data_IF_458677882908
#
_entry.id   IF_458677882908
#
_cell.length_a   1.000
_cell.length_b   1.000
_cell.length_c   1.000
_cell.angle_alpha   90.00
_cell.angle_beta   90.00
_cell.angle_gamma   90.00
#
_symmetry.space_group_name_H-M   'P 1'
#
loop_
_entity.id
_entity.type
_entity.pdbx_description
1 polymer ?
#
# COMPACT_ATOMS: atom_id res chain seq x y z
N UNK A 1 -6.31 27.53 -5.21
CA UNK A 1 -4.55 27.22 -5.56
C UNK A 1 -4.44 27.02 -6.58
N UNK A 2 -4.99 26.30 -7.64
CA UNK A 2 -4.49 25.67 -9.34
C UNK A 2 -4.38 27.43 -10.10
N UNK A 3 -5.55 28.22 -9.86
CA UNK A 3 -5.36 29.34 -10.56
C UNK A 3 -4.24 30.37 -10.51
N UNK A 4 -3.86 30.24 -8.90
CA UNK A 4 -2.93 31.19 -8.44
C UNK A 4 -1.19 30.36 -8.85
N UNK A 5 -1.44 29.40 -8.77
CA UNK A 5 -0.06 28.51 -9.27
C UNK A 5 0.10 27.95 -10.65
N UNK A 6 0.40 28.41 -11.44
CA UNK A 6 1.17 27.70 -13.00
C UNK A 6 1.11 26.66 -13.00
N UNK A 7 2.17 25.87 -12.07
CA UNK A 7 3.38 24.68 -11.38
C UNK A 7 1.91 23.68 -10.97
N UNK A 8 0.99 23.85 -9.80
CA UNK A 8 -0.18 22.87 -10.19
C UNK A 8 -0.74 23.12 -11.10
N UNK A 9 -1.53 23.85 -11.86
CA UNK A 9 -2.28 23.74 -13.12
C UNK A 9 -2.09 22.43 -13.83
N UNK A 10 -0.63 23.16 -14.00
CA UNK A 10 0.29 21.82 -15.18
C UNK A 10 0.21 20.57 -14.69
N UNK A 11 0.58 20.56 -13.34
CA UNK A 11 0.63 19.27 -13.08
C UNK A 11 -0.66 18.67 -13.20
N UNK A 12 -1.61 19.35 -12.43
CA UNK A 12 -3.35 18.19 -12.60
C UNK A 12 -3.18 18.52 -13.95
N UNK A 13 -3.41 19.10 -14.81
CA UNK A 13 -3.75 19.10 -16.31
C UNK A 13 -2.79 17.72 -16.85
N UNK A 14 -1.71 17.63 -16.39
CA UNK A 14 -1.04 16.22 -16.82
C UNK A 14 -1.71 15.27 -16.42
N UNK A 15 -2.11 14.95 -15.16
CA UNK A 15 -2.58 13.90 -14.83
C UNK A 15 -4.24 14.13 -15.13
N UNK A 16 -4.61 14.44 -15.59
CA UNK A 16 -6.09 14.35 -15.95
C UNK A 16 -5.60 14.07 -17.45
N UNK A 17 -5.16 14.25 -18.61
CA UNK A 17 -4.81 13.39 -19.37
C UNK A 17 -4.21 12.07 -19.14
N UNK A 18 -3.45 11.64 -18.22
CA UNK A 18 -3.45 9.98 -18.28
C UNK A 18 -4.00 9.81 -17.21
N UNK A 19 -4.89 9.92 -16.45
CA UNK A 19 -6.31 9.26 -16.04
C UNK A 19 -7.35 9.38 -17.36
N UNK A 20 -7.52 10.22 -17.64
CA UNK A 20 -8.41 10.13 -19.28
C UNK A 20 -8.28 9.00 -20.34
N UNK A 21 -6.79 9.13 -20.26
CA UNK A 21 -5.90 7.92 -21.25
C UNK A 21 -6.55 6.71 -20.25
N UNK A 22 -6.15 6.62 -18.95
CA UNK A 22 -6.35 5.36 -18.29
C UNK A 22 -8.03 5.02 -18.47
N UNK A 23 -8.46 5.88 -18.25
CA UNK A 23 -10.27 5.77 -18.03
C UNK A 23 -10.63 4.84 -19.26
N UNK A 24 -10.17 5.41 -20.45
CA UNK A 24 -10.81 5.66 -22.06
C UNK A 24 -10.08 4.25 -22.68
N UNK A 25 -9.52 3.39 -22.39
CA UNK A 25 -8.07 2.28 -22.89
C UNK A 25 -9.44 1.63 -22.51
N UNK A 26 -9.55 0.85 -24.24
CA UNK A 26 -9.99 -0.48 -24.11
C UNK A 26 -8.81 -1.84 -24.53
N UNK A 27 -7.62 -1.76 -24.25
CA UNK A 27 -6.70 -2.65 -24.33
C UNK A 27 -6.95 -3.54 -23.25
N UNK A 28 -6.93 -4.58 -23.10
CA UNK A 28 -7.18 -5.57 -22.19
C UNK A 28 -5.49 -5.13 -21.37
N UNK A 29 -5.60 -5.62 -19.94
CA UNK A 29 -4.85 -5.17 -18.69
C UNK A 29 -3.71 -6.29 -19.15
N UNK A 30 -3.57 -7.45 -19.79
CA UNK A 30 -2.67 -8.11 -20.07
C UNK A 30 -1.36 -7.57 -20.81
N UNK A 31 -2.09 -6.70 -21.86
CA UNK A 31 -1.40 -6.18 -22.95
C UNK A 31 -0.57 -5.14 -22.58
N UNK A 32 0.76 -4.48 -22.84
CA UNK A 32 1.14 -3.79 -22.44
C UNK A 32 0.66 -2.61 -23.52
N UNK A 33 0.46 -1.49 -23.27
CA UNK A 33 -0.28 -0.07 -23.52
C UNK A 33 0.81 0.20 -24.53
N UNK A 34 0.07 1.10 -25.18
CA UNK A 34 0.64 2.41 -26.19
C UNK A 34 1.15 3.19 -25.46
N UNK A 35 2.59 3.66 -25.48
CA UNK A 35 2.83 5.13 -25.04
C UNK A 35 3.00 6.58 -25.99
N UNK A 36 1.78 6.50 -26.92
CA UNK A 36 1.79 7.66 -27.90
C UNK A 36 -0.09 8.04 -28.36
N UNK A 37 -0.56 7.54 -27.73
CA UNK A 37 -1.53 8.14 -27.23
C UNK A 37 -0.93 9.96 -27.24
N UNK A 38 -2.54 10.35 -27.90
CA UNK A 38 -2.74 11.98 -27.56
C UNK A 38 -2.82 12.36 -26.27
N UNK A 39 -3.37 12.25 -25.72
CA UNK A 39 -3.24 12.16 -24.08
C UNK A 39 -2.04 12.34 -23.59
N UNK A 40 -1.15 10.78 -23.39
CA UNK A 40 -0.01 11.14 -23.37
C UNK A 40 0.93 12.02 -24.03
N UNK A 41 0.83 11.79 -24.65
CA UNK A 41 1.66 13.55 -25.39
C UNK A 41 1.27 14.45 -24.92
N UNK A 42 0.52 14.83 -24.71
CA UNK A 42 -0.32 16.13 -24.03
C UNK A 42 -0.05 16.59 -22.48
N UNK A 43 0.14 15.19 -21.91
CA UNK A 43 0.20 14.77 -20.51
C UNK A 43 1.88 15.11 -20.37
N UNK A 44 2.19 14.80 -21.15
CA UNK A 44 3.76 14.62 -21.05
C UNK A 44 4.36 16.18 -21.57
N UNK A 45 3.91 16.58 -22.29
CA UNK A 45 4.06 18.42 -22.62
C UNK A 45 3.54 19.11 -21.37
N UNK A 46 2.13 19.22 -20.54
CA UNK A 46 2.14 19.97 -19.38
C UNK A 46 2.89 19.70 -18.10
N UNK A 47 3.91 17.85 -18.07
CA UNK A 47 4.46 17.75 -17.14
C UNK A 47 5.56 18.40 -17.24
N UNK A 48 6.37 18.99 -18.15
CA UNK A 48 7.56 19.88 -18.95
C UNK A 48 7.46 20.78 -18.34
N UNK A 49 5.94 21.63 -18.82
CA UNK A 49 5.83 23.11 -18.64
C UNK A 49 5.85 22.97 -16.73
N UNK A 50 5.19 22.07 -16.18
CA UNK A 50 4.85 21.73 -14.34
C UNK A 50 6.19 22.27 -14.28
N UNK A 51 7.32 20.86 -14.64
CA UNK A 51 8.65 21.30 -13.70
C UNK A 51 9.83 22.56 -14.32
N UNK A 52 9.07 23.15 -15.50
CA UNK A 52 9.42 24.20 -15.63
C UNK A 52 8.95 25.40 -14.55
N UNK A 53 7.74 25.11 -14.43
CA UNK A 53 7.20 26.18 -13.50
C UNK A 53 7.70 25.85 -11.73
N UNK A 54 8.31 24.63 -11.71
CA UNK A 54 8.34 24.46 -10.14
C UNK A 54 9.95 24.47 -10.20
N UNK A 55 10.83 24.56 -11.03
CA UNK A 55 12.13 25.38 -10.91
C UNK A 55 11.93 26.80 -10.71
N UNK A 56 11.46 27.38 -11.48
CA UNK A 56 11.47 28.83 -11.11
C UNK A 56 10.58 29.45 -9.82
N UNK A 57 9.43 28.06 -9.19
CA UNK A 57 9.35 28.04 -7.94
C UNK A 57 10.48 28.35 -6.94
N UNK A 58 11.16 27.31 -6.96
CA UNK A 58 12.24 26.66 -6.39
C UNK A 58 13.63 27.95 -6.33
N UNK A 59 13.64 28.36 -7.18
CA UNK A 59 14.61 29.64 -7.65
C UNK A 59 14.64 30.69 -6.84
N UNK A 60 13.64 31.12 -5.98
CA UNK A 60 12.74 31.91 -5.29
C UNK A 60 13.40 32.08 -3.69
N UNK A 61 13.92 33.04 -3.12
CA UNK A 61 15.09 33.39 -2.12
C UNK A 61 14.44 32.75 -0.67
N UNK A 62 13.03 32.91 -0.49
CA UNK A 62 11.96 32.32 0.66
C UNK A 62 10.96 31.87 0.28
N UNK A 63 10.72 30.50 0.27
CA UNK A 63 9.14 29.60 0.10
C UNK A 63 8.48 29.84 1.10
N UNK A 64 7.06 30.76 0.54
CA UNK A 64 5.84 30.62 2.20
C UNK A 64 5.61 29.34 2.71
N UNK A 65 4.50 29.31 3.57
CA UNK A 65 4.14 28.14 3.73
C UNK A 65 3.43 27.21 2.33
N UNK A 66 2.66 28.31 1.80
CA UNK A 66 1.56 27.90 0.52
C UNK A 66 2.30 27.39 -0.44
N UNK A 67 3.94 27.79 -0.57
CA UNK A 67 4.79 27.36 -1.90
C UNK A 67 5.22 26.61 -1.15
N UNK A 68 5.04 25.60 -0.15
CA UNK A 68 5.85 24.17 0.14
C UNK A 68 5.27 23.85 0.05
N UNK A 69 3.85 23.37 0.68
CA UNK A 69 2.50 23.18 0.56
C UNK A 69 2.05 22.50 -0.91
N UNK A 70 2.01 23.39 -2.02
CA UNK A 70 2.44 23.29 -3.51
C UNK A 70 2.85 22.46 -3.95
N UNK A 71 4.53 22.47 -3.67
CA UNK A 71 5.83 21.95 -3.92
C UNK A 71 4.88 20.80 -3.60
N UNK A 72 4.68 19.70 -2.60
CA UNK A 72 4.49 18.59 -2.02
C UNK A 72 2.97 17.95 -2.78
N UNK A 73 2.24 19.06 -2.62
CA UNK A 73 0.46 18.55 -4.00
C UNK A 73 1.47 18.43 -5.38
N UNK A 74 2.49 18.78 -5.72
CA UNK A 74 3.39 18.41 -7.15
C UNK A 74 3.45 17.46 -6.91
N UNK A 75 4.50 16.79 -5.98
CA UNK A 75 5.39 15.80 -5.98
C UNK A 75 4.02 14.70 -5.62
N UNK A 76 2.94 14.93 -5.01
CA UNK A 76 1.57 14.06 -4.81
C UNK A 76 1.24 13.36 -6.32
N UNK A 77 0.97 14.31 -7.50
CA UNK A 77 0.19 14.71 -8.99
C UNK A 77 1.88 14.11 -9.17
N UNK A 78 2.92 13.82 -9.56
CA UNK A 78 3.98 13.16 -10.51
C UNK A 78 4.15 12.04 -9.81
N UNK A 79 3.77 11.38 -8.34
CA UNK A 79 3.84 10.36 -8.02
C UNK A 79 2.54 9.47 -8.46
N UNK A 80 1.77 10.18 -8.49
CA UNK A 80 0.02 9.84 -9.46
C UNK A 80 0.22 9.59 -10.97
N UNK A 81 0.70 10.61 -11.66
CA UNK A 81 1.07 10.36 -13.06
C UNK A 81 2.18 9.14 -13.08
N UNK A 82 2.87 8.96 -12.50
CA UNK A 82 4.35 7.85 -12.73
C UNK A 82 3.57 6.54 -12.80
N UNK A 83 2.50 6.39 -11.62
CA UNK A 83 1.78 5.38 -10.96
C UNK A 83 1.10 4.97 -12.06
N UNK A 84 -0.22 5.69 -12.24
CA UNK A 84 -0.86 5.47 -13.58
C UNK A 84 0.28 5.15 -15.03
N UNK A 85 1.08 5.30 -14.98
CA UNK A 85 2.32 5.00 -16.31
C UNK A 85 2.95 4.01 -15.95
N UNK A 86 3.04 3.39 -14.91
CA UNK A 86 3.47 1.82 -14.41
C UNK A 86 5.37 2.42 -14.42
N UNK A 87 5.41 3.84 -14.34
CA UNK A 87 7.16 4.00 -14.02
C UNK A 87 7.19 4.43 -11.97
N UNK A 88 7.29 3.28 -11.86
CA UNK A 88 7.23 2.75 -10.03
C UNK A 88 8.31 3.61 -9.92
N UNK A 89 9.84 3.64 -10.26
CA UNK A 89 10.68 4.05 -10.44
C UNK A 89 10.76 5.28 -9.92
N UNK A 90 10.34 6.17 -10.72
CA UNK A 90 9.62 7.64 -10.63
C UNK A 90 8.54 7.74 -9.88
N UNK A 91 7.84 7.51 -8.99
CA UNK A 91 7.04 7.48 -8.59
C UNK A 91 7.66 7.34 -6.30
N UNK A 92 9.18 5.98 -6.45
CA UNK A 92 9.62 6.29 -5.33
C UNK A 92 10.29 7.26 -5.31
N UNK A 93 11.07 8.01 -6.33
CA UNK A 93 12.11 9.24 -6.53
C UNK A 93 11.34 10.31 -6.11
N UNK A 94 10.39 10.32 -6.28
CA UNK A 94 9.32 11.58 -5.68
C UNK A 94 8.73 11.72 -4.22
N UNK A 95 8.10 10.02 -4.03
CA UNK A 95 8.05 10.10 -2.75
C UNK A 95 8.75 10.25 -1.41
N UNK A 96 10.48 9.88 -2.06
CA UNK A 96 11.36 10.09 -0.59
C UNK A 96 11.80 11.57 -1.15
N UNK A 97 11.04 12.33 -2.42
CA UNK A 97 11.79 13.80 -2.32
C UNK A 97 10.87 14.24 -1.25
N UNK A 98 9.29 14.06 -1.30
CA UNK A 98 8.69 14.48 -0.63
C UNK A 98 8.53 14.60 0.45
N UNK A 99 8.93 13.28 1.19
CA UNK A 99 9.40 13.17 2.54
C UNK A 99 10.31 13.70 3.28
N UNK A 100 11.73 13.84 2.18
CA UNK A 100 12.77 14.85 2.95
C UNK A 100 12.30 16.01 2.68
N UNK A 101 11.72 16.73 2.10
CA UNK A 101 10.95 18.21 2.45
C UNK A 101 9.98 18.06 3.79
N UNK A 102 9.35 17.52 3.76
CA UNK A 102 8.22 17.09 4.83
C UNK A 102 9.54 17.34 6.33
N UNK A 103 10.32 16.60 6.37
CA UNK A 103 11.43 16.73 6.75
C UNK A 103 12.43 18.17 7.54
N UNK A 104 12.96 18.49 6.37
CA UNK A 104 13.62 19.63 5.85
C UNK A 104 12.67 20.70 6.59
N UNK A 105 11.44 20.67 6.05
CA UNK A 105 10.42 22.26 6.68
C UNK A 105 9.96 22.26 8.02
N UNK A 106 10.36 20.71 9.07
CA UNK A 106 9.99 20.86 10.10
C UNK A 106 8.60 20.21 10.27
N UNK A 107 7.75 19.94 9.06
CA UNK A 107 6.49 19.63 8.93
C UNK A 107 6.04 18.27 9.99
N UNK A 108 7.16 17.31 10.13
CA UNK A 108 6.94 16.25 10.72
C UNK A 108 6.99 16.36 11.61
N UNK A 109 7.46 17.68 12.56
CA UNK A 109 7.53 17.31 14.27
C UNK A 109 6.23 18.37 14.33
N UNK A 110 5.19 17.89 15.14
CA UNK A 110 3.90 18.07 15.61
C UNK A 110 4.33 18.58 17.07
N UNK A 111 5.19 19.25 17.57
CA UNK A 111 5.30 20.36 19.02
C UNK A 111 3.79 20.63 19.33
N UNK A 112 3.35 20.71 20.58
CA UNK A 112 2.70 21.38 21.70
C UNK A 112 2.16 22.47 20.78
N UNK A 113 2.95 23.27 20.24
CA UNK A 113 2.56 24.56 19.56
C UNK A 113 2.22 24.93 18.52
N UNK A 114 0.92 25.57 17.94
CA UNK A 114 0.24 25.54 16.93
C UNK A 114 -0.40 24.16 16.35
N UNK A 115 -1.66 23.78 16.99
CA UNK A 115 -2.32 23.49 16.68
C UNK A 115 -3.47 24.65 15.42
N UNK A 116 -2.78 25.14 14.98
CA UNK A 116 -4.15 25.60 14.10
C UNK A 116 -4.31 24.85 12.70
N UNK A 117 -5.34 24.55 12.56
CA UNK A 117 -6.03 23.20 11.55
C UNK A 117 -5.52 23.59 10.31
N UNK A 118 -4.43 22.97 10.21
CA UNK A 118 -3.96 22.71 8.66
C UNK A 118 -4.04 21.76 8.01
N UNK A 119 -5.83 22.09 7.54
CA UNK A 119 -6.23 20.90 6.75
C UNK A 119 -5.13 19.67 5.53
N UNK A 120 -5.12 21.37 4.94
CA UNK A 120 -4.38 21.01 3.79
C UNK A 120 -2.72 20.09 3.91
N UNK A 121 -2.05 20.91 5.25
CA UNK A 121 -0.93 19.85 5.46
C UNK A 121 -1.22 18.75 6.11
N UNK A 122 -2.54 18.18 6.50
CA UNK A 122 -2.80 16.82 7.22
C UNK A 122 -3.11 16.15 6.20
N UNK A 123 -3.62 16.43 5.16
CA UNK A 123 -4.01 15.67 4.00
C UNK A 123 -2.99 15.32 3.37
N UNK A 124 -1.73 16.38 3.76
CA UNK A 124 -0.15 16.05 2.44
C UNK A 124 0.08 14.54 3.04
N UNK A 125 -0.11 14.58 4.73
CA UNK A 125 0.94 13.97 5.47
C UNK A 125 0.35 12.77 5.60
N UNK A 126 -0.81 12.58 5.52
CA UNK A 126 -1.73 11.24 5.36
C UNK A 126 -1.07 10.63 4.11
N UNK A 127 -1.48 11.54 2.92
CA UNK A 127 -0.69 11.07 1.35
C UNK A 127 0.91 10.39 1.68
N UNK A 128 1.25 11.08 1.83
CA UNK A 128 3.05 10.60 1.72
C UNK A 128 3.26 9.87 2.92
N UNK A 129 2.61 9.31 3.94
CA UNK A 129 2.60 8.41 5.24
C UNK A 129 2.72 7.41 4.55
N UNK A 130 1.07 7.03 4.07
CA UNK A 130 0.37 6.33 2.83
C UNK A 130 1.33 5.95 2.31
N UNK A 131 1.96 6.65 1.29
CA UNK A 131 2.97 6.53 0.48
C UNK A 131 4.50 5.79 0.41
N UNK A 132 4.72 6.03 1.82
CA UNK A 132 6.10 5.09 2.46
C UNK A 132 5.74 3.94 2.95
N UNK A 133 4.71 3.99 3.46
CA UNK A 133 3.49 2.71 3.89
C UNK A 133 4.32 1.53 2.62
N UNK A 134 3.53 1.91 1.61
CA UNK A 134 3.18 1.68 0.53
C UNK A 134 4.33 0.86 -0.58
N UNK A 135 5.59 2.39 -0.27
CA UNK A 135 6.94 1.90 -0.67
C UNK A 135 8.14 1.03 0.20
N UNK A 136 7.43 0.63 1.43
CA UNK A 136 8.13 -0.34 2.27
C UNK A 136 8.95 -1.57 1.34
N UNK A 137 7.61 -2.13 0.74
CA UNK A 137 8.31 -3.95 0.19
C UNK A 137 9.27 -3.61 -0.87
N UNK A 138 9.51 -2.91 -1.25
CA UNK A 138 10.09 -2.56 -1.83
C UNK A 138 11.55 -1.78 -2.07
N UNK A 139 11.61 -1.75 -0.83
CA UNK A 139 13.19 -1.04 -0.27
C UNK A 139 14.24 -1.97 -0.16
N UNK A 140 14.07 -3.10 0.43
CA UNK A 140 15.19 -3.86 0.63
C UNK A 140 16.04 -4.43 -0.88
N UNK A 141 15.73 -4.02 -2.16
CA UNK A 141 15.88 -4.34 -3.82
C UNK A 141 16.52 -2.91 -4.12
N UNK A 142 16.10 -1.98 -3.42
CA UNK A 142 16.62 -0.86 -4.02
C UNK A 142 17.89 0.00 -3.11
N UNK A 143 17.89 -0.73 -2.41
CA UNK A 143 18.98 0.37 -1.25
C UNK A 143 20.30 0.77 -1.77
N UNK A 144 20.79 -0.04 -2.88
CA UNK A 144 21.72 -0.08 -3.99
C UNK A 144 21.70 1.79 -4.68
N UNK A 145 20.35 1.58 -5.23
CA UNK A 145 20.11 2.77 -6.06
C UNK A 145 19.20 3.85 -5.59
N UNK A 146 18.68 3.87 -4.73
CA UNK A 146 17.74 4.73 -3.56
C UNK A 146 18.16 4.78 -2.52
N UNK A 147 19.09 6.20 -1.66
CA UNK A 147 18.59 6.36 -0.50
C UNK A 147 17.74 6.70 0.09
N UNK A 148 16.51 6.02 0.72
CA UNK A 148 15.28 6.02 1.51
C UNK A 148 15.47 6.84 2.45
N UNK A 149 14.63 7.75 3.25
CA UNK A 149 15.03 8.11 4.28
C UNK A 149 14.55 7.92 5.21
N UNK A 150 14.79 7.62 6.66
CA UNK A 150 14.81 7.04 7.54
C UNK A 150 13.92 7.67 8.53
N UNK A 151 13.80 8.88 8.17
CA UNK A 151 13.31 9.99 9.31
C UNK A 151 11.68 9.56 8.95
N UNK A 152 11.43 9.04 10.14
CA UNK A 152 9.80 9.10 10.51
C UNK A 152 9.12 10.02 10.73
N UNK A 153 8.11 10.35 10.45
CA UNK A 153 6.70 11.59 10.86
C UNK A 153 6.55 10.83 12.14
N UNK A 154 6.32 12.05 12.90
CA UNK A 154 6.18 11.61 14.50
C UNK A 154 5.21 12.43 15.16
N UNK A 155 4.19 11.99 15.50
CA UNK A 155 2.92 13.02 16.53
C UNK A 155 3.67 13.13 17.49
N UNK A 156 3.41 13.90 18.51
CA UNK A 156 3.34 14.01 20.19
C UNK A 156 2.10 12.95 20.53
N UNK A 157 2.83 12.54 21.48
CA UNK A 157 1.82 11.47 22.35
C UNK A 157 0.89 12.89 22.97
N UNK A 158 -0.58 12.18 23.05
CA UNK A 158 -1.53 12.96 23.40
C UNK A 158 -2.46 12.03 24.04
N UNK A 159 -3.37 12.63 24.81
CA UNK A 159 -4.45 11.59 25.28
C UNK A 159 -5.59 12.36 25.22
N UNK A 160 -5.71 13.87 24.10
CA UNK A 160 -7.03 14.56 24.03
C UNK A 160 -7.72 13.83 22.89
N UNK A 161 -8.78 13.82 22.80
CA UNK A 161 -9.74 13.16 22.17
C UNK A 161 -9.15 14.08 20.78
N UNK A 162 -10.05 12.93 19.55
CA UNK A 162 -9.28 13.52 18.40
C UNK A 162 -10.77 14.67 17.77
N UNK A 163 -10.64 15.84 17.54
CA UNK A 163 -11.06 16.67 16.86
C UNK A 163 -12.36 16.55 15.48
N UNK A 164 -11.72 15.24 14.65
CA UNK A 164 -12.22 15.33 12.98
C UNK A 164 -11.29 13.78 13.04
N UNK A 165 -12.25 13.14 12.39
CA UNK A 165 -11.64 12.05 11.62
C UNK A 165 -10.70 11.51 11.04
N UNK A 166 -10.37 12.77 10.48
CA UNK A 166 -8.97 13.54 9.53
C UNK A 166 -8.29 13.60 10.21
N UNK A 167 -8.46 13.81 11.48
CA UNK A 167 -6.97 13.84 12.26
C UNK A 167 -6.83 12.26 13.18
N UNK A 168 -7.75 11.56 13.35
CA UNK A 168 -7.28 10.67 13.24
C UNK A 168 -7.08 9.74 12.28
N UNK A 169 -6.98 9.78 11.20
CA UNK A 169 -6.58 9.08 10.17
C UNK A 169 -5.31 9.83 9.91
N UNK A 170 -5.02 10.54 10.11
CA UNK A 170 -3.14 10.83 10.53
C UNK A 170 -2.58 10.19 10.96
N UNK A 171 -2.83 10.14 12.60
CA UNK A 171 -2.65 9.37 13.65
C UNK A 171 -2.22 8.06 13.22
N UNK A 172 -3.34 7.57 12.34
CA UNK A 172 -3.48 5.58 12.65
C UNK A 172 -2.46 5.46 11.03
N UNK A 173 -2.02 6.53 10.09
CA UNK A 173 -1.39 6.30 9.15
C UNK A 173 -0.07 5.96 9.70
N UNK A 174 0.49 7.26 10.74
CA UNK A 174 1.52 7.18 11.00
C UNK A 174 1.92 5.90 12.06
N UNK A 175 1.05 5.44 13.32
CA UNK A 175 0.98 4.00 13.75
C UNK A 175 1.31 2.92 12.71
N UNK A 176 0.57 3.06 11.22
CA UNK A 176 0.49 1.88 10.56
C UNK A 176 1.74 1.96 9.90
N UNK A 177 2.32 3.28 9.28
CA UNK A 177 3.70 3.17 8.63
C UNK A 177 4.90 2.75 10.01
N UNK A 178 4.65 3.25 10.82
CA UNK A 178 5.75 2.62 11.91
C UNK A 178 5.59 0.97 12.21
N UNK A 179 4.24 0.50 12.18
CA UNK A 179 4.03 -0.76 11.91
C UNK A 179 4.93 -1.71 10.81
N UNK A 180 4.77 -0.85 9.12
CA UNK A 180 4.84 -1.54 7.93
C UNK A 180 6.18 -1.98 8.22
N UNK A 181 7.50 -0.41 8.85
CA UNK A 181 8.60 -0.86 8.97
C UNK A 181 9.45 -1.32 9.73
N UNK A 182 8.60 -2.17 10.88
CA UNK A 182 8.92 -3.33 11.24
C UNK A 182 8.99 -4.42 10.65
N UNK A 183 7.90 -5.02 10.15
CA UNK A 183 7.30 -5.94 9.54
C UNK A 183 8.00 -6.45 7.97
N UNK A 184 8.54 -5.05 7.55
CA UNK A 184 9.48 -5.20 5.91
C UNK A 184 10.95 -5.41 6.14
N UNK A 185 11.18 -5.40 7.73
CA UNK A 185 12.70 -5.46 8.31
C UNK A 185 13.18 -7.03 7.48
N UNK A 186 14.17 -7.17 6.78
CA UNK A 186 13.94 -8.67 6.27
C UNK A 186 14.98 -9.53 7.99
N UNK A 187 15.73 -8.53 8.74
CA UNK A 187 15.54 -9.17 9.88
C UNK A 187 14.99 -10.19 10.77
N UNK A 188 13.64 -9.82 10.12
CA UNK A 188 12.72 -10.54 11.35
C UNK A 188 12.55 -11.80 10.58
N UNK A 189 12.52 -12.15 9.47
CA UNK A 189 12.19 -13.30 8.73
C UNK A 189 13.71 -14.28 8.14
N UNK A 190 14.72 -13.65 8.59
CA UNK A 190 15.61 -14.32 8.61
C UNK A 190 16.68 -14.96 9.68
N UNK A 191 16.40 -13.90 10.81
CA UNK A 191 16.94 -13.81 11.89
C UNK A 191 16.07 -13.73 13.22
N UNK A 192 14.77 -13.93 12.98
CA UNK A 192 14.03 -14.09 14.16
C UNK A 192 13.81 -12.68 14.67
N UNK A 193 12.75 -12.26 15.23
CA UNK A 193 12.69 -11.17 16.30
C UNK A 193 13.74 -11.00 17.90
N UNK A 194 14.04 -9.91 17.28
CA UNK A 194 15.20 -9.23 18.43
C UNK A 194 14.46 -8.59 19.47
N UNK A 195 15.02 -8.37 20.66
CA UNK A 195 14.23 -7.17 21.61
C UNK A 195 14.20 -6.30 21.34
N UNK A 196 14.71 -5.57 20.35
CA UNK A 196 14.05 -3.85 19.99
C UNK A 196 13.25 -4.31 18.89
N UNK A 197 12.82 -5.33 18.19
CA UNK A 197 11.60 -5.14 17.21
C UNK A 197 10.79 -5.33 18.24
N UNK A 198 10.87 -6.61 19.59
CA UNK A 198 9.61 -6.38 20.61
C UNK A 198 9.28 -5.73 20.81
N UNK A 199 10.14 -4.87 21.05
CA UNK A 199 10.16 -3.58 22.28
C UNK A 199 9.01 -2.41 21.30
N UNK A 200 9.52 -2.44 20.34
CA UNK A 200 8.78 -1.45 19.16
C UNK A 200 7.72 -2.05 19.08
N UNK A 201 7.43 -3.44 18.50
CA UNK A 201 6.05 -4.17 18.50
C UNK A 201 4.86 -3.87 19.48
N UNK A 202 5.75 -3.92 21.08
CA UNK A 202 4.57 -3.44 22.09
C UNK A 202 4.77 -2.21 22.15
N UNK A 203 5.20 -0.99 21.86
CA UNK A 203 4.88 0.31 21.70
C UNK A 203 4.19 0.59 20.98
N UNK A 204 3.95 0.19 19.69
CA UNK A 204 2.95 0.23 18.50
C UNK A 204 1.88 -0.47 19.27
N UNK A 205 1.27 -1.04 19.45
CA UNK A 205 0.26 -2.27 20.13
C UNK A 205 -0.44 -0.97 21.49
N UNK A 206 0.41 -0.34 22.18
CA UNK A 206 0.22 1.01 23.51
C UNK A 206 -0.37 2.24 22.55
N UNK A 207 0.64 2.42 21.04
CA UNK A 207 0.00 3.56 20.66
C UNK A 207 -1.56 3.36 20.18
N UNK A 208 -1.97 2.09 19.41
CA UNK A 208 -3.16 1.78 18.81
C UNK A 208 -3.68 1.66 19.65
N UNK A 209 -3.47 1.68 20.75
CA UNK A 209 -4.61 1.36 21.82
C UNK A 209 -5.18 2.31 22.80
N UNK A 210 -4.05 3.79 22.65
CA UNK A 210 -4.41 5.09 23.14
C UNK A 210 -5.12 5.80 21.95
N UNK A 211 -4.74 5.03 20.24
CA UNK A 211 -5.51 5.71 19.70
C UNK A 211 -7.06 5.48 19.68
N UNK A 212 -7.33 4.16 19.75
CA UNK A 212 -8.57 3.90 19.68
C UNK A 212 -9.81 4.53 21.02
N UNK A 213 -8.83 4.40 22.02
CA UNK A 213 -9.55 5.44 23.16
C UNK A 213 -10.12 6.80 23.06
N UNK A 214 -8.94 7.63 21.84
CA UNK A 214 -9.19 8.85 21.57
C UNK A 214 -10.14 8.93 20.54
N UNK A 215 -10.18 7.74 19.49
CA UNK A 215 -11.74 7.56 18.93
C UNK A 215 -12.80 7.38 19.39
N UNK A 216 -12.90 6.47 20.50
CA UNK A 216 -14.13 6.63 21.29
C UNK A 216 -14.59 7.65 21.85
N UNK A 217 -13.69 8.67 22.10
CA UNK A 217 -14.14 9.74 22.77
C UNK A 217 -14.35 10.69 22.15
N UNK A 218 -13.94 11.01 20.84
CA UNK A 218 -14.45 11.91 19.42
C UNK A 218 -16.14 11.22 19.29
N UNK A 219 -16.31 9.79 19.31
CA UNK A 219 -17.40 9.25 18.66
C UNK A 219 -18.73 9.21 19.94
N UNK A 220 -18.43 9.46 20.98
CA UNK A 220 -19.29 9.77 22.25
C UNK A 220 -19.94 11.28 21.78
N UNK A 221 -18.99 12.21 21.50
CA UNK A 221 -19.50 13.44 21.35
C UNK A 221 -19.68 14.01 19.80
N UNK A 222 -19.71 13.24 19.21
CA UNK A 222 -19.81 13.20 17.52
C UNK A 222 -20.29 12.28 16.52
N UNK A 223 -21.72 12.14 16.70
CA UNK A 223 -22.01 11.21 16.09
C UNK A 223 -22.40 10.76 14.75
N UNK A 224 -21.89 9.81 13.80
CA UNK A 224 -21.84 9.55 12.71
C UNK A 224 -22.51 9.23 11.82
N UNK A 225 -22.43 9.59 10.39
CA UNK A 225 -23.76 9.46 9.22
C UNK A 225 -23.81 7.82 9.45
N UNK A 226 -24.94 7.66 9.03
CA UNK A 226 -25.06 6.09 9.06
C UNK A 226 -25.16 5.28 8.12
N UNK A 227 -24.33 6.06 7.00
CA UNK A 227 -23.17 4.88 5.84
C UNK A 227 -21.99 4.55 6.52
N UNK A 228 -21.69 5.48 7.68
CA UNK A 228 -20.10 5.27 8.68
C UNK A 228 -19.04 5.24 7.68
N UNK A 229 -18.69 5.85 6.05
CA UNK A 229 -18.18 5.00 5.18
C UNK A 229 -16.51 5.32 5.98
N UNK A 230 -16.11 6.55 6.07
CA UNK A 230 -15.23 7.00 6.73
C UNK A 230 -14.43 5.77 7.87
N UNK A 231 -15.45 5.86 9.01
CA UNK A 231 -15.55 4.70 10.28
C UNK A 231 -14.48 3.27 9.52
N UNK A 232 -15.76 2.83 9.24
CA UNK A 232 -15.52 1.50 8.23
C UNK A 232 -14.20 1.44 7.58
N UNK A 233 -13.85 2.29 6.80
CA UNK A 233 -12.60 2.53 6.62
C UNK A 233 -11.52 2.61 7.58
N UNK A 234 -11.62 3.28 8.25
CA UNK A 234 -10.17 3.63 9.71
C UNK A 234 -10.58 2.33 10.47
N UNK A 235 -11.17 1.44 10.60
CA UNK A 235 -11.74 0.30 11.62
C UNK A 235 -10.83 -0.76 10.58
N UNK A 236 -10.94 -0.87 9.28
CA UNK A 236 -10.31 -1.88 8.22
C UNK A 236 -8.93 -1.45 8.28
N UNK A 237 -8.15 -0.55 8.29
CA UNK A 237 -7.06 0.06 8.23
C UNK A 237 -6.17 -0.37 10.15
N UNK A 238 -7.02 -0.15 10.66
CA UNK A 238 -6.16 -0.36 11.83
C UNK A 238 -6.50 -2.07 12.76
N UNK A 239 -7.63 -2.60 11.93
CA UNK A 239 -7.53 -4.05 12.24
C UNK A 239 -6.47 -4.61 11.21
N UNK A 240 -5.95 -4.24 10.64
CA UNK A 240 -5.05 -4.50 9.23
C UNK A 240 -3.31 -4.72 10.41
N UNK A 241 -3.42 -3.39 10.85
CA UNK A 241 -2.36 -3.21 11.86
C UNK A 241 -2.71 -3.90 13.14
N UNK A 242 -3.26 -4.54 13.58
CA UNK A 242 -3.90 -5.28 14.92
C UNK A 242 -2.97 -6.79 14.44
N UNK A 243 -3.79 -7.55 13.46
CA UNK A 243 -3.66 -8.75 13.45
C UNK A 243 -1.87 -9.11 13.23
N UNK A 244 -1.04 -7.71 12.05
CA UNK A 244 0.50 -7.80 12.19
C UNK A 244 1.51 -7.83 13.64
N UNK A 245 0.68 -6.75 14.56
CA UNK A 245 1.23 -6.56 15.99
C UNK A 245 0.41 -7.69 16.86
N UNK A 246 -0.20 -8.34 16.72
CA UNK A 246 -0.71 -9.54 17.66
C UNK A 246 0.03 -10.85 17.31
N UNK A 247 0.56 -10.79 16.03
CA UNK A 247 0.96 -12.13 15.63
C UNK A 247 2.16 -12.81 16.65
N UNK A 248 1.91 -14.00 17.11
CA UNK A 248 3.03 -14.85 17.45
C UNK A 248 4.19 -14.80 16.77
N UNK A 249 5.26 -14.21 16.81
CA UNK A 249 6.77 -14.27 15.68
C UNK A 249 7.55 -15.75 16.17
N UNK A 250 6.94 -16.67 17.17
CA UNK A 250 7.91 -17.51 17.39
C UNK A 250 7.23 -18.85 16.36
N UNK A 251 6.14 -18.67 16.37
CA UNK A 251 5.55 -19.58 15.45
C UNK A 251 5.87 -19.22 14.01
N UNK A 252 6.86 -18.02 13.20
CA UNK A 252 7.04 -18.38 11.82
C UNK A 252 5.71 -17.92 11.17
N UNK A 253 5.52 -18.53 10.03
CA UNK A 253 4.67 -18.42 8.96
C UNK A 253 3.39 -18.61 9.54
N UNK A 254 3.42 -20.14 10.41
CA UNK A 254 1.88 -20.55 11.02
C UNK A 254 1.17 -19.37 11.61
N UNK A 255 1.74 -18.10 12.50
CA UNK A 255 1.01 -17.24 13.11
C UNK A 255 0.16 -16.64 12.57
N UNK A 256 -0.30 -16.84 11.27
CA UNK A 256 -1.30 -16.53 10.58
C UNK A 256 -2.47 -17.14 11.08
N UNK A 257 -2.32 -18.69 11.46
CA UNK A 257 -3.53 -19.12 11.66
C UNK A 257 -4.74 -19.21 12.94
N UNK A 258 -3.98 -18.18 13.48
CA UNK A 258 -4.76 -17.75 15.16
C UNK A 258 -5.55 -16.65 14.36
N UNK A 259 -5.51 -16.11 13.10
CA UNK A 259 -6.07 -15.11 12.37
C UNK A 259 -7.24 -15.42 11.59
N UNK A 260 -7.48 -17.01 11.18
CA UNK A 260 -8.39 -17.40 10.01
C UNK A 260 -9.88 -16.51 10.08
N UNK A 261 -10.18 -16.60 11.60
CA UNK A 261 -11.48 -15.83 11.34
C UNK A 261 -11.99 -14.64 11.25
N UNK A 262 -10.41 -14.04 11.43
CA UNK A 262 -10.15 -12.21 10.79
C UNK A 262 -10.08 -12.15 9.68
N UNK A 263 -9.47 -13.35 9.13
CA UNK A 263 -9.34 -13.07 7.16
C UNK A 263 -10.73 -13.49 6.97
N UNK A 264 -11.69 -14.02 7.24
CA UNK A 264 -12.80 -14.58 6.54
C UNK A 264 -13.54 -13.20 6.36
N UNK A 265 -14.13 -12.35 7.89
CA UNK A 265 -14.78 -11.17 8.15
C UNK A 265 -13.68 -9.96 7.56
N UNK A 266 -13.13 -9.82 7.00
CA UNK A 266 -12.14 -8.81 6.05
C UNK A 266 -12.40 -9.18 4.50
N UNK A 267 -12.72 -10.80 4.31
CA UNK A 267 -13.02 -11.07 3.17
C UNK A 267 -14.10 -10.64 2.45
N UNK A 268 -15.27 -10.94 3.67
CA UNK A 268 -16.33 -10.40 3.21
C UNK A 268 -16.38 -8.88 3.39
N UNK A 269 -15.90 -8.46 4.30
CA UNK A 269 -15.98 -6.55 3.95
C UNK A 269 -15.11 -5.91 3.00
N UNK A 270 -14.66 -6.75 2.43
CA UNK A 270 -13.69 -6.30 0.90
C UNK A 270 -14.81 -6.91 -0.17
N UNK A 271 -15.48 -7.85 -0.15
CA UNK A 271 -16.28 -8.38 -1.28
C UNK A 271 -17.44 -7.40 -0.86
N UNK A 272 -17.77 -6.59 0.25
CA UNK A 272 -19.08 -5.59 -0.22
C UNK A 272 -18.30 -4.19 -0.16
N UNK A 273 -17.20 -3.72 -0.28
CA UNK A 273 -16.48 -2.47 -0.73
C UNK A 273 -16.65 -3.10 -2.34
N UNK A 274 -15.77 -4.28 -2.55
CA UNK A 274 -16.24 -4.38 -4.04
C UNK A 274 -17.16 -4.35 -4.79
N UNK A 275 -18.51 -4.73 -4.32
CA UNK A 275 -19.88 -4.71 -4.60
C UNK A 275 -19.91 -6.57 -5.19
N UNK A 276 -19.11 -7.47 -4.73
CA UNK A 276 -19.18 -8.44 -4.97
C UNK A 276 -18.93 -9.68 -3.70
N UNK A 277 -20.30 -9.82 -3.03
CA UNK A 277 -20.61 -10.44 -1.93
C UNK A 277 -20.09 -11.85 -1.96
N UNK A 278 -19.47 -12.65 -1.02
CA UNK A 278 -19.07 -13.91 -0.71
C UNK A 278 -20.04 -15.00 -1.63
N UNK A 279 -21.29 -14.43 -1.63
CA UNK A 279 -22.70 -15.70 -2.21
C UNK A 279 -22.36 -16.01 -3.29
N UNK A 280 -21.33 -16.34 -4.19
CA UNK A 280 -21.24 -16.13 -5.59
C UNK A 280 -20.02 -16.99 -5.82
N UNK A 281 -20.16 -18.16 -4.95
CA UNK A 281 -18.87 -19.58 -5.35
C UNK A 281 -19.84 -20.26 -6.77
N UNK A 282 -21.04 -20.27 -7.01
CA UNK A 282 -21.33 -20.88 -8.04
C UNK A 282 -21.63 -19.89 -9.44
N UNK A 283 -21.43 -18.60 -9.03
CA UNK A 283 -21.06 -17.55 -10.25
C UNK A 283 -20.09 -17.89 -11.23
N UNK A 284 -19.99 -18.31 -12.32
CA UNK A 284 -19.39 -19.06 -13.39
C UNK A 284 -18.67 -17.28 -13.38
N UNK A 285 -17.31 -17.35 -13.69
CA UNK A 285 -16.17 -16.07 -14.17
C UNK A 285 -17.38 -15.65 -14.95
N UNK A 286 -17.78 -14.03 -14.07
CA UNK A 286 -18.86 -13.68 -14.81
C UNK A 286 -18.62 -12.80 -16.11
N UNK A 287 -19.59 -13.06 -16.86
CA UNK A 287 -19.22 -12.62 -18.66
C UNK A 287 -18.34 -11.90 -18.55
N UNK A 288 -17.67 -11.95 -19.12
CA UNK A 288 -16.02 -10.68 -20.05
C UNK A 288 -16.78 -9.87 -19.97
N UNK A 289 -17.83 -9.60 -21.08
CA UNK A 289 -18.61 -8.90 -21.68
C UNK A 289 -19.42 -7.80 -20.65
N UNK A 290 -19.28 -7.95 -19.49
CA UNK A 290 -19.52 -6.41 -18.60
C UNK A 290 -18.54 -5.19 -18.77
N UNK A 291 -19.01 -4.16 -18.87
CA UNK A 291 -17.65 -3.23 -19.07
C UNK A 291 -17.06 -2.89 -17.78
N UNK A 292 -15.66 -3.09 -17.59
CA UNK A 292 -14.73 -3.59 -16.42
C UNK A 292 -15.49 -1.72 -15.79
N UNK A 293 -15.15 -1.30 -15.08
CA UNK A 293 -15.59 -0.18 -14.33
C UNK A 293 -13.91 0.04 -14.08
N UNK A 294 -13.38 0.71 -14.73
CA UNK A 294 -11.43 1.61 -14.29
C UNK A 294 -11.60 2.28 -13.37
N UNK A 295 -10.83 2.02 -12.32
CA UNK A 295 -10.64 3.30 -10.69
C UNK A 295 -9.28 3.33 -10.93
N UNK A 296 -8.67 3.82 -10.38
CA UNK A 296 -7.42 4.62 -9.79
C UNK A 296 -8.08 5.47 -8.48
N UNK A 297 -6.80 4.73 -7.35
CA UNK A 297 -6.63 5.51 -6.21
C UNK A 297 -5.58 5.26 -5.68
N UNK A 298 -4.84 6.12 -4.81
CA UNK A 298 -3.48 6.07 -4.30
C UNK A 298 -3.25 5.87 -3.14
N UNK A 299 -4.59 5.65 -2.53
CA UNK A 299 -4.73 4.83 -1.19
C UNK A 299 -4.82 3.40 -1.60
N UNK A 300 -4.61 2.49 -0.57
CA UNK A 300 -4.47 0.91 -0.73
C UNK A 300 -5.36 0.57 0.22
N UNK A 301 -7.05 0.04 0.19
CA UNK A 301 -7.87 -0.29 0.85
C UNK A 301 -8.02 -1.43 0.64
N UNK A 302 -8.80 -2.39 -0.56
CA UNK A 302 -8.56 -3.36 -0.79
C UNK A 302 -7.50 -4.43 -1.10
N UNK A 303 -6.64 -3.68 -2.16
CA UNK A 303 -5.87 -4.35 -2.64
C UNK A 303 -4.53 -5.26 -1.37
N UNK A 304 -4.58 -4.12 -0.36
CA UNK A 304 -3.55 -4.36 0.77
C UNK A 304 -3.59 -5.53 1.83
N UNK A 305 -5.06 -5.67 2.21
CA UNK A 305 -5.55 -6.67 2.91
C UNK A 305 -6.17 -7.98 1.91
N UNK A 306 -6.58 -7.47 0.80
CA UNK A 306 -6.70 -9.28 0.00
C UNK A 306 -5.11 -9.90 -0.29
N UNK A 307 -4.28 -9.01 -0.59
CA UNK A 307 -2.83 -9.47 -0.76
C UNK A 307 -2.04 -10.09 0.50
N UNK A 308 -2.38 -9.75 1.21
CA UNK A 308 -2.05 -10.06 2.69
C UNK A 308 -2.86 -11.80 2.86
N UNK A 309 -4.10 -11.89 3.28
CA UNK A 309 -5.33 -12.98 2.94
C UNK A 309 -4.67 -14.23 2.14
N UNK A 310 -4.48 -13.75 0.45
CA UNK A 310 -3.85 -14.66 -0.37
C UNK A 310 -2.59 -15.26 -0.26
N UNK A 311 -1.49 -14.29 0.41
CA UNK A 311 -0.31 -14.77 0.82
C UNK A 311 -0.41 -15.28 1.89
N UNK A 312 -1.02 -15.51 3.08
CA UNK A 312 -0.52 -15.52 4.19
C UNK A 312 -1.21 -16.85 4.92
N UNK A 313 -2.96 -16.71 4.68
CA UNK A 313 -3.49 -17.20 5.01
C UNK A 313 -3.47 -18.70 4.43
N UNK A 314 -3.58 -19.60 5.44
CA UNK A 314 -3.27 -21.19 5.07
C UNK A 314 -4.73 -22.62 4.86
N UNK A 315 -5.96 -21.45 5.04
CA UNK A 315 -6.86 -22.01 4.72
C UNK A 315 -7.71 -21.76 3.32
N UNK A 316 -8.19 -22.91 2.71
CA UNK A 316 -7.59 -22.68 1.09
C UNK A 316 -8.93 -22.27 0.17
N UNK A 317 -9.91 -22.12 0.86
CA UNK A 317 -11.40 -21.57 0.59
C UNK A 317 -11.21 -19.82 0.66
N UNK A 318 -10.70 -19.36 1.34
CA UNK A 318 -10.67 -18.00 2.14
C UNK A 318 -9.35 -17.43 1.34
N UNK A 319 -8.12 -18.39 1.11
CA UNK A 319 -7.14 -18.09 0.24
C UNK A 319 -7.57 -17.91 -1.13
N UNK A 320 -8.34 -18.75 -1.89
CA UNK A 320 -8.74 -18.87 -3.15
C UNK A 320 -9.56 -17.81 -3.52
N UNK A 321 -10.03 -17.20 -2.61
CA UNK A 321 -11.10 -16.28 -2.79
C UNK A 321 -11.20 -14.84 -2.49
N UNK A 322 -9.56 -14.92 -1.89
CA UNK A 322 -8.89 -13.43 -1.80
C UNK A 322 -8.03 -13.57 -3.43
N UNK A 323 -7.79 -14.60 -3.79
CA UNK A 323 -7.15 -14.43 -5.19
C UNK A 323 -8.47 -14.11 -6.56
N UNK A 324 -9.63 -14.74 -6.20
CA UNK A 324 -10.85 -14.21 -6.68
C UNK A 324 -11.29 -12.73 -7.08
N UNK A 325 -10.79 -12.38 -5.63
CA UNK A 325 -11.20 -11.11 -5.62
C UNK A 325 -9.94 -10.18 -6.03
N UNK A 326 -8.77 -10.11 -5.81
CA UNK A 326 -7.79 -9.73 -6.54
C UNK A 326 -7.86 -9.45 -8.02
N UNK A 327 -8.05 -10.47 -8.56
CA UNK A 327 -8.85 -10.80 -9.88
C UNK A 327 -9.87 -10.09 -10.50
N UNK A 328 -10.89 -9.35 -9.92
CA UNK A 328 -11.97 -8.76 -9.83
C UNK A 328 -11.56 -7.37 -10.19
N UNK A 329 -11.98 -6.78 -12.12
CA UNK A 329 -11.82 -5.61 -12.39
C UNK A 329 -10.30 -4.82 -12.67
N UNK A 330 -9.79 -3.90 -13.37
CA UNK A 330 -8.84 -3.01 -13.26
C UNK A 330 -9.05 -1.89 -12.43
N UNK A 331 -8.93 -2.79 -10.77
CA UNK A 331 -9.03 -1.45 -9.85
C UNK A 331 -7.39 -1.18 -9.69
N UNK A 332 -7.37 0.16 -10.00
CA UNK A 332 -5.30 0.47 -9.41
C UNK A 332 -6.00 1.17 -8.17
N UNK A 333 -5.10 0.49 -7.06
CA UNK A 333 -4.64 1.15 -5.38
C UNK A 333 -3.75 1.49 -4.99
N UNK A 334 -3.24 2.17 -4.68
CA UNK A 334 -1.73 2.32 -4.45
C UNK A 334 -0.43 2.52 -5.50
N UNK A 335 0.28 2.70 -5.23
CA UNK A 335 1.68 3.33 -6.17
C UNK A 335 2.00 1.69 -6.75
N UNK A 336 1.99 0.78 -6.35
CA UNK A 336 1.86 -0.75 -7.22
C UNK A 336 0.50 -1.35 -7.83
N UNK A 337 0.64 -2.42 -8.54
CA UNK A 337 -0.58 -2.47 -9.36
C UNK A 337 -0.92 -3.96 -8.87
N UNK A 338 -2.65 -3.96 -8.74
CA UNK A 338 -2.96 -5.03 -8.24
C UNK A 338 -3.06 -6.21 -8.71
N UNK A 339 -3.03 -6.41 -10.43
CA UNK A 339 -1.65 -7.20 -11.12
C UNK A 339 -0.88 -7.66 -10.93
N UNK A 340 0.13 -7.08 -10.49
CA UNK A 340 1.34 -7.66 -9.99
C UNK A 340 1.34 -8.02 -8.62
N UNK A 341 0.49 -8.10 -7.51
CA UNK A 341 -0.05 -8.56 -6.41
C UNK A 341 -1.13 -9.74 -6.65
N UNK A 342 -1.56 -9.61 -7.73
CA UNK A 342 -2.38 -11.13 -8.21
C UNK A 342 -1.31 -12.17 -8.78
N UNK A 343 -0.85 -11.64 -9.39
CA UNK A 343 0.15 -13.01 -10.40
C UNK A 343 1.51 -12.96 -9.09
N UNK A 344 1.63 -12.29 -8.09
CA UNK A 344 2.56 -13.05 -6.93
C UNK A 344 2.09 -13.82 -6.07
N UNK A 345 0.80 -13.71 -5.63
CA UNK A 345 -0.27 -14.57 -4.98
C UNK A 345 -0.76 -15.51 -5.52
N UNK A 346 -0.78 -15.96 -6.79
CA UNK A 346 -1.04 -16.83 -7.86
C UNK A 346 0.12 -17.67 -7.63
N UNK A 347 1.18 -17.11 -7.83
CA UNK A 347 2.94 -17.82 -7.79
C UNK A 347 3.33 -18.54 -6.52
N UNK A 348 3.28 -17.62 -5.83
CA UNK A 348 2.73 -17.86 -4.10
C UNK A 348 2.59 -19.32 -3.56
N UNK A 349 0.60 -19.28 -3.70
CA UNK A 349 0.07 -20.53 -3.60
C UNK A 349 0.57 -21.81 -4.95
N UNK A 350 0.76 -21.15 -5.95
CA UNK A 350 1.29 -22.54 -6.85
C UNK A 350 2.55 -23.55 -5.88
N UNK A 351 3.94 -22.42 -5.77
CA UNK A 351 4.97 -22.78 -4.92
C UNK A 351 4.62 -23.37 -3.69
N UNK A 352 3.66 -23.15 -3.27
CA UNK A 352 3.19 -23.87 -1.67
C UNK A 352 2.72 -25.12 -2.09
N UNK A 353 1.35 -25.15 -3.12
CA UNK A 353 0.59 -26.42 -3.42
C UNK A 353 1.37 -27.38 -3.99
N UNK A 354 2.63 -27.36 -4.57
CA UNK A 354 3.30 -28.34 -5.47
C UNK A 354 3.59 -29.26 -4.39
N UNK A 355 3.71 -29.34 -3.51
CA UNK A 355 3.80 -30.77 -2.17
C UNK A 355 2.60 -31.47 -2.13
N UNK A 356 1.60 -31.04 -2.59
CA UNK A 356 0.14 -31.60 -2.53
C UNK A 356 0.29 -32.40 -3.93
N UNK A 357 1.27 -32.21 -5.19
CA UNK A 357 0.59 -33.43 -5.88
C UNK A 357 1.67 -35.08 -5.50
N UNK A 358 2.70 -35.05 -4.60
CA UNK A 358 3.73 -35.92 -4.24
C UNK A 358 2.78 -36.53 -2.74
N UNK A 359 2.23 -37.83 -3.02
CA UNK A 359 1.56 -38.21 -1.36
C UNK A 359 2.80 -38.68 -1.04
N UNK A 360 3.64 -39.00 -0.80
CA UNK A 360 4.88 -39.12 -0.45
C UNK A 360 4.74 -37.97 1.02
N UNK A 361 4.34 -36.83 0.50
CA UNK A 361 4.93 -35.60 1.35
C UNK A 361 3.91 -35.54 2.62
N UNK A 362 4.36 -35.42 3.47
CA UNK A 362 3.94 -35.69 5.23
C UNK A 362 2.71 -34.41 4.98
N UNK A 363 2.86 -33.51 4.26
CA UNK A 363 1.55 -32.38 4.28
C UNK A 363 0.68 -32.31 3.04
N UNK A 364 0.85 -33.45 2.23
CA UNK A 364 -0.02 -33.34 1.20
C UNK A 364 -1.54 -34.34 1.58
N UNK A 365 -1.58 -35.31 2.86
CA UNK A 365 -2.39 -35.44 3.69
C UNK A 365 -3.00 -34.89 5.08
N UNK A 366 -2.41 -33.41 5.08
CA UNK A 366 -2.96 -32.81 6.51
C UNK A 366 -3.74 -31.33 6.06
N UNK A 367 -4.05 -30.63 6.77
CA UNK A 367 -5.34 -30.29 6.52
C UNK A 367 -4.67 -28.56 6.10
N UNK A 368 -3.53 -28.40 6.54
CA UNK A 368 -2.76 -27.24 5.79
C UNK A 368 -1.03 -27.25 5.62
N UNK A 369 -0.37 -26.66 4.07
CA UNK A 369 0.08 -26.66 4.23
C UNK A 369 1.71 -26.30 5.14
N UNK A 370 2.49 -27.16 5.31
CA UNK A 370 3.51 -27.45 6.29
C UNK A 370 3.97 -25.94 6.41
N UNK A 371 4.57 -25.77 7.53
CA UNK A 371 5.76 -24.45 7.29
C UNK A 371 7.09 -24.47 6.53
N UNK A 372 7.86 -25.90 6.08
CA UNK A 372 8.87 -26.06 5.47
C UNK A 372 8.53 -25.27 4.00
N UNK A 373 7.05 -25.49 3.56
CA UNK A 373 6.47 -25.22 2.15
C UNK A 373 6.18 -24.00 2.26
N UNK A 374 5.93 -22.82 3.16
CA UNK A 374 5.08 -21.94 3.10
C UNK A 374 6.29 -20.73 2.37
N UNK A 375 5.63 -19.92 1.84
CA UNK A 375 6.92 -18.94 0.76
C UNK A 375 6.89 -17.68 2.47
N UNK A 376 7.83 -17.89 2.93
CA UNK A 376 8.31 -17.11 3.86
C UNK A 376 9.23 -15.54 3.63
N UNK A 377 9.81 -16.13 2.42
CA UNK A 377 10.51 -14.42 2.33
C UNK A 377 9.92 -14.39 0.82
N UNK A 378 9.96 -13.03 0.43
CA UNK A 378 9.67 -12.44 -0.94
C UNK A 378 10.07 -11.00 -1.22
N UNK A 379 10.59 -11.22 -2.65
CA UNK A 379 11.68 -10.00 -2.64
C UNK A 379 11.48 -9.49 -4.16
N UNK A 380 11.49 -7.88 -4.21
CA UNK A 380 10.24 -7.86 -5.53
C UNK A 380 11.61 -6.63 -6.09
N UNK A 381 12.26 -7.36 -6.99
CA UNK A 381 13.30 -6.23 -8.05
C UNK A 381 12.61 -5.37 -9.62
N UNK A 382 12.70 -3.81 -9.21
CA UNK A 382 12.50 -3.35 -10.26
C UNK A 382 13.17 -3.60 -11.57
N UNK A 383 12.85 -4.28 -12.78
CA UNK A 383 13.79 -4.44 -13.79
C UNK A 383 13.69 -2.92 -14.54
N UNK A 384 12.57 -3.28 -15.06
CA UNK A 384 12.45 -2.29 -16.09
C UNK A 384 11.17 -1.50 -16.00
N UNK A 385 11.03 -0.22 -16.22
CA UNK A 385 9.41 0.39 -16.71
C UNK A 385 8.40 -0.93 -16.81
N UNK A 386 7.29 -0.96 -15.40
CA UNK A 386 6.40 -1.84 -16.10
C UNK A 386 6.59 -2.99 -15.66
N UNK A 387 8.02 -3.68 -15.33
CA UNK A 387 8.30 -4.79 -14.99
C UNK A 387 9.21 -5.36 -13.99
N UNK A 388 8.68 -5.79 -13.08
CA UNK A 388 9.10 -6.47 -11.74
C UNK A 388 9.48 -7.93 -11.61
N UNK A 389 10.89 -7.80 -11.30
CA UNK A 389 10.72 -9.81 -10.60
C UNK A 389 10.72 -9.76 -9.49
N UNK A 390 10.51 -10.98 -9.35
CA UNK A 390 10.40 -11.57 -7.65
C UNK A 390 10.91 -12.70 -7.42
N UNK A 391 11.40 -12.80 -6.39
CA UNK A 391 12.12 -13.74 -5.93
C UNK A 391 11.29 -14.45 -4.48
N UNK A 392 11.07 -15.73 -4.48
CA UNK A 392 10.04 -16.00 -3.24
C UNK A 392 10.95 -17.47 -2.78
N UNK A 393 11.04 -17.67 -1.56
CA UNK A 393 11.67 -18.66 -0.77
C UNK A 393 10.64 -18.91 -0.21
N UNK A 394 10.47 -20.58 -0.59
CA UNK A 394 9.99 -20.99 0.63
C UNK A 394 10.96 -22.05 2.11
N UNK A 395 10.33 -21.43 3.15
CA UNK A 395 11.38 -21.97 4.59
C UNK A 395 12.63 -23.19 4.27
N UNK A 396 11.40 -23.80 3.62
CA UNK A 396 13.15 -25.07 3.29
C UNK A 396 13.94 -24.46 2.11
N UNK A 397 13.91 -23.54 1.45
CA UNK A 397 14.44 -23.09 0.56
C UNK A 397 15.41 -22.34 1.47
N UNK A 398 15.47 -21.45 2.13
CA UNK A 398 15.67 -20.75 3.33
C UNK A 398 17.16 -21.59 3.96
N UNK A 399 16.26 -22.63 4.32
CA UNK A 399 16.97 -23.91 5.47
C UNK A 399 18.73 -24.15 4.74
N UNK A 400 18.24 -25.39 3.22
CA UNK A 400 19.29 -25.87 2.32
C UNK A 400 19.69 -24.73 0.97
N UNK A 401 20.07 -23.52 1.38
CA UNK A 401 20.69 -22.22 0.65
C UNK A 401 19.96 -22.18 -0.60
N UNK A 402 18.73 -22.50 -0.92
CA UNK A 402 18.19 -22.43 -2.80
C UNK A 402 17.90 -21.51 -2.88
N UNK A 403 18.48 -20.99 -4.13
CA UNK A 403 18.47 -19.64 -4.76
C UNK A 403 17.08 -18.92 -5.36
N UNK A 404 15.64 -19.33 -4.48
CA UNK A 404 14.74 -19.46 -4.13
C UNK A 404 13.57 -19.57 -6.11
N UNK A 405 12.71 -18.95 -6.05
CA UNK A 405 11.32 -19.53 -7.21
C UNK A 405 11.29 -18.22 -7.61
N UNK A 406 11.73 -17.57 -9.01
CA UNK A 406 11.27 -16.13 -9.78
C UNK A 406 10.24 -16.21 -10.48
N UNK A 407 9.38 -14.83 -10.74
CA UNK A 407 8.15 -14.74 -11.72
C UNK A 407 8.63 -13.29 -11.95
N UNK A 408 8.39 -13.26 -13.34
CA UNK A 408 8.37 -12.11 -14.18
C UNK A 408 7.00 -11.64 -13.95
N UNK A 409 6.79 -10.37 -14.08
CA UNK A 409 5.12 -9.63 -13.62
C UNK A 409 5.43 -8.48 -14.64
N UNK A 410 5.08 -8.41 -15.86
CA UNK A 410 5.06 -7.49 -16.89
C UNK A 410 3.67 -6.95 -16.43
N UNK A 411 3.37 -5.28 -16.36
CA UNK A 411 2.01 -4.98 -15.87
C UNK A 411 1.69 -3.30 -16.47
N UNK A 412 0.40 -2.94 -16.17
CA UNK A 412 0.36 -1.90 -17.26
C UNK A 412 1.25 -0.56 -17.50
#
# INVERSE_FOLDING_TARGET
MSHQYPVLWHAMTAVACIHRDFMTNTTPITISRSQDSLQVRLALQQWNKSIQRLQELLSERVLTKSDRLVILSVCILFITMASLQGRQWQAFVHINSGLKLIHQWNFADRGKSQRDEDLDLDVLLVLFTQLDSQARPYLPSLSNSLRWTDKQIILSSSTIPFKTLLEACVALEVHFNSMMQIFTSNSIYIKGPDAGIQIKKQQCLVDLTEWDARLDKYLETTPQPEDGKALKLLYARRRLAQVALSMDLTKGELAHDDFVEDYAYRLELMGCILEDPMNSLDSQPGNIDRPQKMSFRLETITTEPLFLIALRCREPTIRRQAIRLLRQYPRREGICEGLAALKIAERVMEIEEECLTSPEIACAQAKWICENHRVTWLQVFLVHDRQARTVMHTREDLLHGRPGREILTTYW
#
